data_IF_955251218795
#
_entry.id   IF_955251218795
#
_cell.length_a   1.000
_cell.length_b   1.000
_cell.length_c   1.000
_cell.angle_alpha   90.00
_cell.angle_beta   90.00
_cell.angle_gamma   90.00
#
_symmetry.space_group_name_H-M   'P 1'
#
loop_
_entity.id
_entity.type
_entity.pdbx_description
1 polymer ?
#
# COMPACT_ATOMS: atom_id res chain seq x y z
N UNK A 1 3.74 8.79 34.46
CA UNK A 1 2.84 10.08 34.65
C UNK A 1 3.88 10.49 36.02
N UNK A 2 3.65 9.73 37.09
CA UNK A 2 4.15 10.00 38.55
C UNK A 2 5.91 10.86 38.56
N UNK A 3 6.49 9.66 37.90
CA UNK A 3 7.91 10.13 37.74
C UNK A 3 8.03 12.08 36.65
N UNK A 4 7.47 12.07 35.60
CA UNK A 4 7.32 13.37 35.34
C UNK A 4 6.77 14.37 36.01
N UNK A 5 5.69 14.31 36.81
CA UNK A 5 5.21 15.35 37.70
C UNK A 5 6.33 15.52 38.69
N UNK A 6 6.92 14.74 39.22
CA UNK A 6 8.12 14.60 40.09
C UNK A 6 9.12 15.76 39.72
N UNK A 7 9.33 15.37 38.77
CA UNK A 7 10.65 16.01 38.30
C UNK A 7 10.91 15.97 36.63
N UNK A 8 10.09 17.02 35.73
CA UNK A 8 10.02 16.79 34.55
C UNK A 8 11.47 17.04 33.90
N UNK A 9 12.22 17.33 34.50
CA UNK A 9 13.81 17.73 33.71
C UNK A 9 14.61 16.61 33.79
N UNK A 10 14.52 15.92 35.03
CA UNK A 10 15.43 14.32 34.91
C UNK A 10 14.35 12.77 34.13
N UNK A 11 13.36 13.68 34.09
CA UNK A 11 12.62 12.30 33.40
C UNK A 11 12.68 12.60 31.51
N UNK A 12 12.83 13.66 31.32
CA UNK A 12 13.21 14.44 30.08
C UNK A 12 14.50 14.23 29.76
N UNK A 13 15.62 14.30 30.85
CA UNK A 13 17.32 13.69 30.21
C UNK A 13 17.24 12.60 30.35
N UNK A 14 16.04 11.47 30.95
CA UNK A 14 16.52 10.32 30.79
C UNK A 14 16.24 9.28 29.53
N UNK A 15 15.11 9.80 28.76
CA UNK A 15 14.47 9.62 27.65
C UNK A 15 15.24 10.18 26.78
N UNK A 16 16.16 10.98 26.51
CA UNK A 16 16.61 12.27 25.17
C UNK A 16 17.51 11.02 24.68
N UNK A 17 18.02 10.24 24.91
CA UNK A 17 18.97 9.24 23.86
C UNK A 17 17.64 8.64 23.43
N UNK A 18 17.18 7.91 24.03
CA UNK A 18 16.03 6.73 22.98
C UNK A 18 15.13 7.88 21.86
N UNK A 19 14.95 9.20 22.46
CA UNK A 19 13.96 9.98 21.72
C UNK A 19 15.01 10.25 20.14
N UNK A 20 16.02 10.71 20.76
CA UNK A 20 17.79 11.13 19.77
C UNK A 20 17.95 9.77 18.66
N UNK A 21 17.77 8.50 19.07
CA UNK A 21 17.85 7.23 18.47
C UNK A 21 16.68 7.38 17.39
N UNK A 22 15.32 7.64 18.07
CA UNK A 22 14.25 7.33 17.48
C UNK A 22 14.08 8.34 16.39
N UNK A 23 14.74 9.85 16.30
CA UNK A 23 14.11 10.73 15.87
C UNK A 23 15.35 10.87 14.51
N UNK A 24 16.84 10.28 14.55
CA UNK A 24 17.17 9.98 13.66
C UNK A 24 17.13 8.90 12.58
N UNK A 25 16.23 7.41 13.00
CA UNK A 25 15.88 6.47 12.34
C UNK A 25 14.76 7.35 11.82
N UNK A 26 13.78 7.95 12.04
CA UNK A 26 12.78 8.56 11.18
C UNK A 26 13.54 9.65 10.28
N UNK A 27 14.29 10.52 10.40
CA UNK A 27 15.05 10.98 9.35
C UNK A 27 15.66 10.44 8.48
N UNK A 28 16.36 9.50 8.71
CA UNK A 28 17.01 8.64 7.84
C UNK A 28 15.98 7.74 6.92
N UNK A 29 14.82 7.09 7.15
CA UNK A 29 13.89 6.80 6.78
C UNK A 29 12.92 7.52 5.58
N UNK A 30 12.80 8.48 5.66
CA UNK A 30 12.20 10.14 5.57
C UNK A 30 13.29 10.05 3.87
N UNK A 31 14.61 9.81 4.16
CA UNK A 31 15.51 10.71 3.29
C UNK A 31 15.46 9.21 1.94
N UNK A 32 15.17 8.60 2.53
CA UNK A 32 14.94 6.98 1.63
C UNK A 32 14.02 6.58 0.89
N UNK A 33 12.52 7.09 1.34
CA UNK A 33 11.51 6.88 1.13
C UNK A 33 10.95 6.56 -0.67
N UNK A 34 11.79 7.72 -0.72
CA UNK A 34 11.33 7.76 -2.05
C UNK A 34 12.44 7.30 -3.00
N UNK A 35 13.12 6.49 -2.74
CA UNK A 35 14.05 5.49 -3.10
C UNK A 35 13.97 3.94 -2.83
N UNK A 36 12.93 3.84 -2.48
CA UNK A 36 12.53 2.08 -2.08
C UNK A 36 11.68 1.57 -3.36
N UNK A 37 12.10 0.70 -3.75
CA UNK A 37 11.30 -0.09 -4.57
C UNK A 37 10.46 -1.21 -4.08
N UNK A 38 9.15 -1.01 -4.90
CA UNK A 38 7.96 -1.74 -4.94
C UNK A 38 8.04 -2.83 -5.83
N UNK A 39 8.49 -3.91 -5.77
CA UNK A 39 8.42 -4.94 -6.95
C UNK A 39 7.12 -5.46 -7.27
N UNK A 40 7.23 -5.85 -8.13
CA UNK A 40 5.59 -6.39 -9.31
C UNK A 40 4.94 -7.27 -8.56
N UNK A 41 6.02 -8.09 -7.79
CA UNK A 41 5.35 -9.60 -7.19
C UNK A 41 4.48 -8.64 -6.00
N UNK A 42 4.69 -7.77 -4.88
CA UNK A 42 4.68 -7.05 -3.81
C UNK A 42 3.01 -6.38 -4.39
N UNK A 43 3.76 -5.45 -5.44
CA UNK A 43 1.92 -5.13 -6.34
C UNK A 43 1.34 -5.95 -6.32
N UNK A 44 1.48 -6.98 -6.64
CA UNK A 44 0.25 -7.96 -7.04
C UNK A 44 -0.34 -8.84 -6.00
N UNK A 45 0.59 -8.85 -4.92
CA UNK A 45 0.23 -9.65 -3.28
C UNK A 45 -0.21 -8.12 -2.82
N UNK A 46 -0.50 -7.23 -2.91
CA UNK A 46 -1.04 -5.69 -2.57
C UNK A 46 -2.71 -6.46 -2.77
N UNK A 47 -2.53 -6.21 -4.22
CA UNK A 47 -4.01 -6.14 -5.28
C UNK A 47 -5.01 -7.40 -4.87
N UNK A 48 -4.28 -8.42 -4.57
CA UNK A 48 -4.50 -9.96 -4.56
C UNK A 48 -5.25 -9.74 -1.99
N UNK A 49 -4.59 -9.21 -2.25
CA UNK A 49 -5.03 -8.94 -0.37
C UNK A 49 -6.05 -8.14 -0.65
N UNK A 50 -6.03 -6.62 -1.16
CA UNK A 50 -7.38 -5.75 -1.09
C UNK A 50 -8.69 -6.25 -1.24
N UNK A 51 -8.05 -7.29 -2.52
CA UNK A 51 -9.26 -7.87 -3.06
C UNK A 51 -9.63 -8.98 -2.26
N UNK A 52 -9.10 -9.69 -1.64
CA UNK A 52 -9.79 -10.66 -0.38
C UNK A 52 -10.26 -10.22 0.74
N UNK A 53 -10.17 -8.79 1.19
CA UNK A 53 -10.88 -8.10 2.00
C UNK A 53 -11.68 -7.54 2.31
N UNK A 54 -12.69 -7.63 0.70
CA UNK A 54 -13.85 -6.71 -0.08
C UNK A 54 -13.38 -5.36 0.78
N UNK A 55 -12.26 -4.69 0.32
CA UNK A 55 -12.37 -3.15 0.59
C UNK A 55 -12.80 -2.75 -0.82
N UNK A 56 -13.61 -1.71 -0.78
CA UNK A 56 -13.97 -0.75 -1.66
C UNK A 56 -13.38 0.36 -2.40
N UNK A 57 -12.64 -0.12 -3.65
CA UNK A 57 -11.88 0.92 -4.20
C UNK A 57 -10.15 0.89 -4.27
N UNK A 58 -9.62 1.54 -5.06
CA UNK A 58 -8.13 1.39 -5.60
C UNK A 58 -7.50 2.43 -4.12
N UNK A 59 -8.17 3.35 -2.84
CA UNK A 59 -7.91 3.98 -1.86
C UNK A 59 -7.11 2.54 -0.71
N UNK A 60 -7.38 1.20 -1.42
CA UNK A 60 -6.74 0.29 -0.20
C UNK A 60 -5.11 0.12 -0.50
N UNK A 61 -5.40 -0.41 -1.99
CA UNK A 61 -3.82 -0.73 -2.67
C UNK A 61 -3.30 0.54 -2.30
N UNK A 62 -3.23 1.71 -2.55
CA UNK A 62 -2.72 2.86 -2.59
C UNK A 62 -2.20 3.42 -1.64
N UNK A 63 -2.99 2.64 0.26
CA UNK A 63 -2.48 3.02 1.08
C UNK A 63 -1.63 2.16 1.62
N UNK A 64 -1.91 0.45 1.20
CA UNK A 64 -1.20 -0.26 1.73
C UNK A 64 0.24 -0.50 1.41
N UNK A 65 0.33 0.24 -0.45
CA UNK A 65 1.48 0.16 -1.22
C UNK A 65 2.03 1.49 0.03
N UNK A 66 1.89 2.46 0.31
CA UNK A 66 2.68 3.87 0.77
C UNK A 66 3.05 2.97 2.31
N UNK A 67 2.21 1.96 2.87
CA UNK A 67 2.66 1.79 4.17
C UNK A 67 3.65 0.84 4.62
N UNK A 68 3.57 -0.06 2.81
CA UNK A 68 4.61 -0.85 3.19
C UNK A 68 6.25 -0.85 2.46
N UNK A 69 6.24 0.30 1.55
CA UNK A 69 7.54 0.92 1.39
C UNK A 69 7.86 1.91 2.74
N UNK A 70 6.85 2.67 3.17
CA UNK A 70 7.42 3.62 4.29
C UNK A 70 7.67 2.39 5.28
N UNK A 71 6.98 1.33 5.53
CA UNK A 71 8.15 0.70 6.96
C UNK A 71 9.69 -0.50 5.96
N UNK A 72 9.45 -0.75 4.90
CA UNK A 72 10.91 -0.92 4.32
C UNK A 72 11.84 0.49 4.24
N UNK A 73 11.71 1.34 4.07
CA UNK A 73 12.57 2.61 4.45
C UNK A 73 12.63 2.61 5.89
N UNK A 74 11.62 2.36 6.89
CA UNK A 74 12.09 1.92 8.21
C UNK A 74 12.66 1.42 8.58
N UNK A 75 12.89 0.37 7.91
CA UNK A 75 14.06 -1.25 8.69
C UNK A 75 15.09 -0.48 7.82
N UNK A 76 15.12 0.42 6.78
CA UNK A 76 16.91 0.88 6.10
C UNK A 76 17.00 -0.66 4.46
N UNK A 77 15.48 -1.05 4.42
CA UNK A 77 15.90 -1.64 3.22
C UNK A 77 15.62 -0.95 2.03
N UNK A 78 15.76 -1.42 0.63
CA UNK A 78 16.26 -0.86 -0.23
C UNK A 78 14.98 -1.25 -1.29
N UNK A 79 14.16 -2.49 -1.53
CA UNK A 79 13.12 -3.14 -1.93
C UNK A 79 12.08 -3.42 -0.38
N UNK A 80 10.65 -3.07 -0.73
CA UNK A 80 9.65 -3.72 -0.11
C UNK A 80 9.31 -5.50 0.02
N UNK A 81 9.39 -5.61 1.02
CA UNK A 81 8.86 -7.49 0.71
C UNK A 81 7.80 -7.75 1.57
N UNK A 82 7.64 -8.77 1.74
CA UNK A 82 6.17 -9.20 1.68
C UNK A 82 5.87 -9.03 3.37
N UNK A 83 7.04 -9.26 4.03
CA UNK A 83 6.50 -8.51 5.63
C UNK A 83 5.71 -7.30 5.68
N UNK A 84 6.71 -6.14 4.87
CA UNK A 84 6.23 -5.13 4.62
C UNK A 84 4.56 -4.94 4.28
N UNK A 85 4.08 -5.84 3.24
CA UNK A 85 2.80 -5.90 2.84
C UNK A 85 2.21 -6.05 4.10
N UNK A 86 2.54 -7.32 5.31
CA UNK A 86 1.81 -7.96 5.77
C UNK A 86 1.41 -6.85 7.05
N UNK A 87 2.65 -5.77 7.36
CA UNK A 87 2.33 -4.80 8.53
C UNK A 87 1.74 -3.42 8.08
N UNK A 88 1.59 -3.20 6.95
CA UNK A 88 0.40 -2.11 5.84
C UNK A 88 -0.87 -2.84 6.26
N UNK A 89 -1.12 -4.44 5.76
CA UNK A 89 -2.57 -4.59 5.95
C UNK A 89 -2.92 -4.75 6.95
N UNK A 90 -2.22 -5.27 7.99
CA UNK A 90 -2.54 -5.24 9.93
C UNK A 90 -2.79 -3.68 10.23
N UNK A 91 -2.66 -2.68 9.56
CA UNK A 91 -2.94 -1.29 9.91
C UNK A 91 -3.61 -0.70 9.31
N UNK A 92 -3.51 -1.20 7.94
CA UNK A 92 -4.86 0.01 6.93
C UNK A 92 -6.10 -0.87 6.34
N UNK A 93 -6.15 -2.20 6.37
CA UNK A 93 -7.64 -3.18 5.73
C UNK A 93 -8.61 -3.13 6.74
N UNK A 94 -8.38 -3.18 8.56
CA UNK A 94 -9.52 -3.80 9.48
C UNK A 94 -10.41 -2.10 9.24
N UNK A 95 -10.22 -1.19 9.08
CA UNK A 95 -11.17 -0.13 9.23
C UNK A 95 -11.46 0.58 7.87
N UNK A 96 -11.49 -0.41 6.94
CA UNK A 96 -11.95 -0.17 5.63
C UNK A 96 -12.59 -1.32 4.76
N UNK A 97 -12.85 -2.47 5.56
CA UNK A 97 -12.98 -3.31 5.00
C UNK A 97 -14.53 -3.38 5.75
N UNK A 98 -15.73 -4.02 4.86
CA UNK A 98 -16.65 -3.37 5.24
C UNK A 98 -17.34 -4.47 5.88
N UNK A 99 -18.26 -4.09 6.99
CA UNK A 99 -18.47 -4.81 8.29
C UNK A 99 -19.91 -4.96 8.51
N UNK A 100 -20.49 -6.41 8.87
CA UNK A 100 -21.46 -5.82 9.57
C UNK A 100 -21.81 -5.93 11.26
N UNK A 101 -22.69 -4.88 11.47
CA UNK A 101 -22.89 -4.16 13.03
C UNK A 101 -22.47 -5.53 14.43
N UNK A 102 -22.09 -6.63 13.86
CA UNK A 102 -21.74 -7.60 14.75
C UNK A 102 -20.58 -8.21 14.28
N UNK A 103 -19.67 -7.95 13.24
CA UNK A 103 -18.48 -8.19 13.16
C UNK A 103 -17.73 -8.45 14.86
N UNK A 104 -16.43 -8.53 15.09
CA UNK A 104 -15.37 -8.33 15.83
C UNK A 104 -14.55 -7.46 15.02
N UNK A 105 -13.97 -6.23 16.01
CA UNK A 105 -13.15 -4.88 15.74
C UNK A 105 -11.64 -5.96 15.43
N UNK A 106 -11.15 -5.62 14.08
CA UNK A 106 -9.85 -6.29 13.72
C UNK A 106 -9.58 -6.96 12.39
N UNK A 107 -8.48 -6.98 11.98
CA UNK A 107 -8.19 -8.35 11.15
C UNK A 107 -7.96 -9.93 11.46
N UNK A 108 -8.66 -10.43 11.76
CA UNK A 108 -8.07 -12.11 12.16
C UNK A 108 -6.92 -12.52 11.56
N UNK A 109 -6.36 -12.52 12.49
CA UNK A 109 -4.72 -12.69 11.82
C UNK A 109 -4.21 -13.95 11.22
N UNK A 110 -5.50 -15.54 11.27
CA UNK A 110 -4.99 -16.39 10.83
C UNK A 110 -5.95 -15.86 9.17
N UNK A 111 -6.91 -15.31 8.74
CA UNK A 111 -7.46 -14.73 7.80
C UNK A 111 -6.22 -14.16 7.37
N UNK A 112 -5.68 -13.53 7.85
CA UNK A 112 -4.34 -12.69 6.79
C UNK A 112 -3.41 -13.59 6.54
N UNK A 113 -3.11 -14.23 7.20
CA UNK A 113 -2.04 -15.56 7.17
C UNK A 113 -2.19 -16.40 6.06
N UNK A 114 -3.45 -16.48 6.10
CA UNK A 114 -4.74 -17.35 4.71
C UNK A 114 -4.02 -16.31 3.19
N UNK A 115 -4.59 -15.43 3.51
CA UNK A 115 -4.68 -14.61 2.25
C UNK A 115 -3.11 -13.81 2.07
N UNK A 116 -2.16 -14.02 2.66
CA UNK A 116 -0.97 -13.47 2.25
C UNK A 116 -0.52 -14.83 1.52
N UNK A 117 -0.55 -15.99 2.09
CA UNK A 117 -0.12 -17.46 1.32
C UNK A 117 -0.90 -17.73 0.05
N UNK A 118 -2.34 -17.17 -0.29
CA UNK A 118 -2.87 -17.10 -1.21
C UNK A 118 -2.22 -16.18 -2.13
N UNK A 119 -2.18 -14.83 -1.69
CA UNK A 119 -0.91 -14.41 -2.65
C UNK A 119 0.28 -14.45 -3.19
N UNK A 120 0.70 -14.82 -2.42
CA UNK A 120 2.23 -15.41 -2.81
C UNK A 120 1.94 -16.74 -4.23
N UNK A 121 0.77 -17.90 -4.06
CA UNK A 121 0.55 -18.72 -5.21
C UNK A 121 0.26 -17.68 -6.20
N UNK A 122 -0.72 -16.96 -6.23
CA UNK A 122 -0.88 -15.71 -7.43
C UNK A 122 0.44 -15.22 -8.31
N UNK A 123 1.20 -15.08 -7.12
CA UNK A 123 2.48 -13.96 -7.77
C UNK A 123 4.00 -14.93 -7.92
N UNK A 124 3.06 -16.18 -8.38
CA UNK A 124 4.40 -17.05 -8.99
C UNK A 124 4.63 -16.36 -10.64
N UNK A 125 5.99 -17.12 -10.77
CA UNK A 125 6.14 -16.73 -12.30
C UNK A 125 4.76 -16.79 -13.44
N UNK A 126 4.80 -15.83 -14.27
CA UNK A 126 3.37 -15.81 -15.12
C UNK A 126 4.20 -16.97 -16.35
N UNK A 127 3.96 -18.09 -15.79
CA UNK A 127 3.64 -19.31 -17.49
C UNK A 127 3.04 -18.66 -18.37
N UNK A 128 3.39 -17.44 -19.14
CA UNK A 128 2.42 -17.38 -20.10
C UNK A 128 1.94 -17.93 -20.90
N UNK A 129 0.85 -18.27 -21.14
CA UNK A 129 0.11 -19.07 -21.74
C UNK A 129 0.48 -18.63 -23.14
N UNK A 130 0.86 -19.98 -23.93
CA UNK A 130 1.31 -20.24 -25.33
C UNK A 130 0.26 -19.28 -25.94
N UNK A 131 0.38 -18.44 -26.86
CA UNK A 131 -0.92 -17.60 -27.75
C UNK A 131 -1.19 -19.23 -28.40
N UNK A 132 -2.77 -18.77 -27.93
CA UNK A 132 -3.97 -20.31 -28.84
C UNK A 132 -3.26 -19.62 -30.42
N UNK A 133 -3.21 -20.33 -31.11
CA UNK A 133 -3.16 -20.00 -32.44
C UNK A 133 -4.02 -19.10 -33.49
N UNK A 134 -3.65 -18.92 -34.45
CA UNK A 134 -4.02 -17.33 -34.73
C UNK A 134 -6.05 -18.14 -35.37
N UNK A 135 -6.80 -17.56 -35.12
CA UNK A 135 -8.03 -17.39 -35.87
C UNK A 135 -8.13 -15.86 -36.50
N UNK A 136 -8.85 -16.45 -37.79
CA UNK A 136 -8.86 -14.46 -38.84
C UNK A 136 -9.91 -13.82 -38.28
N UNK A 137 -10.02 -12.81 -38.43
CA UNK A 137 -10.69 -11.49 -38.13
C UNK A 137 -11.47 -11.57 -39.87
N UNK A 138 -12.91 -11.81 -39.55
CA UNK A 138 -13.16 -10.83 -40.89
C UNK A 138 -13.87 -9.57 -40.46
N UNK A 139 -13.80 -8.65 -41.74
CA UNK A 139 -13.12 -7.47 -42.00
C UNK A 139 -15.12 -6.31 -41.79
N UNK A 140 -14.95 -5.25 -40.91
CA UNK A 140 -15.73 -4.16 -41.77
C UNK A 140 -17.27 -4.10 -40.89
N UNK A 141 -18.03 -2.54 -40.94
CA UNK A 141 -17.38 -1.46 -40.75
C UNK A 141 -17.91 -0.27 -40.41
N UNK A 142 -17.06 0.81 -40.19
CA UNK A 142 -17.44 2.39 -39.67
C UNK A 142 -18.94 2.76 -39.97
N UNK A 143 -19.43 3.36 -38.95
CA UNK A 143 -19.98 5.01 -39.08
C UNK A 143 -19.85 5.84 -38.14
N UNK A 144 -18.79 6.73 -38.41
CA UNK A 144 -19.58 8.29 -38.02
C UNK A 144 -20.00 9.48 -37.41
N UNK A 145 -19.48 10.07 -36.77
CA UNK A 145 -19.67 11.78 -36.63
C UNK A 145 -20.88 11.92 -35.13
N UNK A 146 -20.03 12.63 -34.08
CA UNK A 146 -21.27 13.48 -33.37
C UNK A 146 -20.57 14.53 -32.18
N UNK A 147 -19.81 15.30 -32.25
CA UNK A 147 -19.92 16.85 -31.25
C UNK A 147 -20.32 16.58 -29.90
N UNK A 148 -18.79 17.17 -29.20
CA UNK A 148 -19.23 18.12 -28.11
C UNK A 148 -19.52 19.14 -27.65
N UNK A 149 -19.96 20.13 -26.44
CA UNK A 149 -19.66 19.85 -25.18
C UNK A 149 -20.09 20.38 -23.89
N UNK A 150 -19.81 20.58 -22.88
CA UNK A 150 -20.07 21.62 -21.24
C UNK A 150 -20.62 20.94 -20.34
N UNK A 151 -19.77 20.73 -19.08
CA UNK A 151 -19.63 22.30 -18.29
C UNK A 151 -18.62 21.98 -17.36
N UNK A 152 -17.71 22.97 -16.85
CA UNK A 152 -16.94 22.83 -15.93
C UNK A 152 -17.19 22.84 -14.32
N UNK A 153 -17.10 22.07 -13.50
CA UNK A 153 -17.34 22.53 -11.82
C UNK A 153 -15.43 22.86 -10.94
N UNK A 154 -15.17 24.29 -11.36
CA UNK A 154 -14.24 24.40 -10.61
C UNK A 154 -13.99 23.92 -9.23
N UNK A 155 -13.27 22.74 -9.50
CA UNK A 155 -12.26 22.03 -7.73
C UNK A 155 -11.44 22.93 -7.77
N UNK A 156 -10.90 23.37 -6.55
CA UNK A 156 -9.88 23.76 -5.58
C UNK A 156 -8.19 23.46 -5.95
N UNK A 157 -7.40 23.84 -6.08
CA UNK A 157 -6.35 23.04 -6.25
C UNK A 157 -5.88 22.19 -5.44
N UNK A 158 -5.86 20.82 -5.40
CA UNK A 158 -5.30 20.18 -4.35
C UNK A 158 -3.87 19.55 -4.43
N UNK A 159 -3.16 19.33 -3.49
CA UNK A 159 -2.27 20.01 -3.11
C UNK A 159 -1.41 18.98 -4.35
N UNK A 160 -0.31 19.10 -4.11
CA UNK A 160 0.58 18.72 -5.63
C UNK A 160 0.74 17.05 -5.14
N UNK A 161 0.88 16.36 -6.78
CA UNK A 161 0.89 14.92 -6.05
C UNK A 161 2.24 14.29 -5.42
N UNK A 162 2.29 13.74 -4.35
CA UNK A 162 3.28 12.77 -4.46
C UNK A 162 3.76 12.33 -5.51
N UNK A 163 5.30 11.84 -4.97
CA UNK A 163 5.80 10.84 -6.30
C UNK A 163 5.24 10.03 -6.44
N UNK A 164 5.18 9.01 -7.51
CA UNK A 164 4.66 7.87 -8.04
C UNK A 164 5.53 6.88 -7.75
N UNK A 165 5.49 6.07 -6.79
CA UNK A 165 6.80 5.00 -6.53
C UNK A 165 6.99 4.21 -7.27
N UNK A 166 8.50 3.67 -7.32
CA UNK A 166 9.35 3.24 -8.47
C UNK A 166 9.16 1.68 -8.19
N UNK A 167 8.17 1.18 -9.58
CA UNK A 167 8.38 0.58 -10.22
C UNK A 167 9.16 -0.49 -10.53
N UNK A 168 9.23 -1.83 -10.02
CA UNK A 168 10.35 -2.54 -11.39
C UNK A 168 9.56 -3.54 -11.87
N UNK A 169 9.69 -3.89 -13.76
CA UNK A 169 8.55 -4.69 -14.69
C UNK A 169 10.03 -5.33 -14.52
#
# INVERSE_FOLDING_TARGET
RLTYEADPAAFAARHAAADGDLARRIAAARDRVDQVVLPDAELNRIAALCAAFDVDGMRADLVVARTAVAHAAWRGADEVAAEDVRVAAELALPHRQRRDPFDDPGVDPARLDEAMSAADEVSGPDEDPDPPGGGQIPDAPDPGDGRAPGAGSATRPSAPPAPSFRTRA
#
